data_IF_220506477159
#
_entry.id   IF_220506477159
#
_cell.length_a   1.000
_cell.length_b   1.000
_cell.length_c   1.000
_cell.angle_alpha   90.00
_cell.angle_beta   90.00
_cell.angle_gamma   90.00
#
_symmetry.space_group_name_H-M   'P 1'
#
loop_
_entity.id
_entity.type
_entity.pdbx_description
1 polymer ?
#
# COMPACT_ATOMS: atom_id res chain seq x y z
N UNK A 1 -15.79 1.74 8.71
CA UNK A 1 -14.25 1.28 8.11
C UNK A 1 -13.91 1.58 9.67
N UNK A 2 -13.61 0.10 10.14
CA UNK A 2 -12.93 -0.33 11.74
C UNK A 2 -11.67 0.21 11.61
N UNK A 3 -10.59 -0.20 10.42
CA UNK A 3 -9.39 0.42 10.34
C UNK A 3 -8.72 2.08 10.99
N UNK A 4 -9.87 2.55 10.35
CA UNK A 4 -9.69 3.82 10.75
C UNK A 4 -9.76 4.01 12.23
N UNK A 5 -9.57 3.57 12.97
CA UNK A 5 -9.70 3.43 14.68
C UNK A 5 -7.95 3.00 15.03
N UNK A 6 -6.99 2.85 14.31
CA UNK A 6 -5.87 2.20 14.18
C UNK A 6 -5.03 3.26 13.67
N UNK A 7 -5.29 4.57 13.36
CA UNK A 7 -4.73 5.42 12.12
C UNK A 7 -3.99 6.40 12.72
N UNK A 8 -2.25 6.35 12.37
CA UNK A 8 -1.50 7.41 12.53
C UNK A 8 -1.69 8.53 12.48
N UNK A 9 -1.64 9.69 13.06
CA UNK A 9 -1.62 11.17 12.01
C UNK A 9 -0.87 11.10 10.32
N UNK A 10 -0.26 10.62 10.14
CA UNK A 10 0.70 10.30 9.04
C UNK A 10 -0.34 9.70 8.03
N UNK A 11 -0.68 8.29 8.51
CA UNK A 11 -1.52 7.65 8.05
C UNK A 11 -3.08 8.03 7.38
N UNK A 12 -3.47 8.96 8.49
CA UNK A 12 -4.82 9.85 7.88
C UNK A 12 -4.55 10.67 7.26
N UNK A 13 -3.59 11.27 7.02
CA UNK A 13 -3.22 12.23 5.85
C UNK A 13 -2.93 11.46 4.53
N UNK A 14 -2.18 10.40 4.49
CA UNK A 14 -2.26 9.86 3.01
C UNK A 14 -3.38 9.47 2.69
N UNK A 15 -4.24 8.83 3.67
CA UNK A 15 -5.35 8.34 3.23
C UNK A 15 -6.24 9.72 2.86
N UNK A 16 -6.08 10.68 3.50
CA UNK A 16 -6.61 12.21 2.70
C UNK A 16 -6.33 12.15 1.44
N UNK A 17 -5.07 12.57 1.15
CA UNK A 17 -4.80 12.47 -0.19
C UNK A 17 -5.35 10.96 -1.42
N UNK A 18 -5.24 10.18 -0.27
CA UNK A 18 -5.86 8.56 -1.54
C UNK A 18 -7.67 9.46 -2.14
N UNK A 19 -7.87 9.71 -1.05
CA UNK A 19 -9.51 10.53 -1.34
C UNK A 19 -9.76 11.41 -2.25
N UNK A 20 -8.22 12.53 -2.07
CA UNK A 20 -8.29 13.62 -3.16
C UNK A 20 -7.76 13.27 -4.14
N UNK A 21 -6.98 11.84 -4.43
CA UNK A 21 -6.88 11.23 -5.98
C UNK A 21 -7.76 10.67 -6.41
N UNK A 22 -9.48 10.86 -5.85
CA UNK A 22 -10.78 10.53 -6.19
C UNK A 22 -10.49 8.75 -6.33
N UNK A 23 -9.85 7.85 -5.57
CA UNK A 23 -9.78 6.77 -4.73
C UNK A 23 -11.25 6.60 -4.10
N UNK A 24 -11.89 5.68 -4.32
CA UNK A 24 -12.82 4.63 -3.16
C UNK A 24 -12.15 4.19 -2.19
N UNK A 25 -12.01 4.20 -1.34
CA UNK A 25 -11.88 3.80 0.08
C UNK A 25 -13.09 2.71 0.49
N UNK A 26 -12.43 1.65 0.91
CA UNK A 26 -13.71 0.48 1.12
C UNK A 26 -12.50 -0.71 2.18
N UNK A 27 -13.04 -1.08 2.61
CA UNK A 27 -12.79 -2.39 3.58
C UNK A 27 -13.07 -3.84 4.00
N UNK A 28 -12.98 -4.40 3.76
CA UNK A 28 -12.96 -6.08 3.90
C UNK A 28 -13.79 -6.42 2.70
N UNK A 29 -13.57 -6.25 1.51
CA UNK A 29 -14.57 -6.29 -0.12
C UNK A 29 -14.62 -8.11 0.07
N UNK A 30 -15.19 -8.51 -0.95
CA UNK A 30 -15.82 -9.87 -1.36
C UNK A 30 -13.87 -10.25 -1.36
N UNK A 31 -13.28 -10.27 -2.05
CA UNK A 31 -11.59 -9.85 -2.72
C UNK A 31 -11.13 -10.09 -1.37
N UNK A 32 -11.22 -10.19 -0.40
CA UNK A 32 -10.48 -9.50 1.13
C UNK A 32 -10.78 -11.38 1.78
N UNK A 33 -12.03 -11.90 1.32
CA UNK A 33 -12.78 -12.92 2.16
C UNK A 33 -12.08 -14.18 1.06
N UNK A 34 -11.82 -14.30 -0.59
CA UNK A 34 -11.36 -15.31 -1.14
C UNK A 34 -9.99 -14.95 -0.76
N UNK A 35 -9.12 -14.14 -0.65
CA UNK A 35 -7.39 -14.13 -0.09
C UNK A 35 -7.44 -13.79 1.34
N UNK A 36 -6.99 -14.76 2.24
CA UNK A 36 -7.08 -15.08 3.48
C UNK A 36 -5.29 -14.23 3.81
N UNK A 37 -4.55 -14.07 3.19
CA UNK A 37 -3.00 -13.76 3.43
C UNK A 37 -2.75 -11.83 2.64
N UNK A 38 -4.14 -11.42 1.88
CA UNK A 38 -4.13 -10.30 1.52
C UNK A 38 -4.56 -9.29 2.52
N UNK A 39 -3.89 -8.02 2.83
CA UNK A 39 -3.89 -6.64 3.48
C UNK A 39 -4.42 -6.04 3.14
N UNK A 40 -4.65 -5.75 1.97
CA UNK A 40 -4.70 -4.43 0.85
C UNK A 40 -4.10 -4.59 -0.67
N UNK A 41 -5.18 -3.79 -1.19
CA UNK A 41 -4.71 -3.70 -2.40
C UNK A 41 -5.31 -1.67 -3.20
N UNK A 42 -4.91 -1.51 -4.11
CA UNK A 42 -4.86 -0.49 -5.15
C UNK A 42 -5.23 -0.86 -6.55
N UNK A 43 -6.48 -0.67 -7.16
CA UNK A 43 -6.07 -1.07 -8.30
C UNK A 43 -6.45 0.23 -9.42
N UNK A 44 -6.57 -0.16 -10.77
CA UNK A 44 -6.89 0.52 -11.95
C UNK A 44 -8.52 1.54 -12.22
N UNK A 45 -9.64 0.50 -11.40
CA UNK A 45 -10.95 1.27 -11.27
C UNK A 45 -10.76 2.06 -10.24
N UNK A 46 -9.16 3.07 -9.56
CA UNK A 46 -9.87 3.43 -8.56
C UNK A 46 -10.02 2.69 -6.77
N UNK A 47 -9.91 1.97 -6.40
CA UNK A 47 -10.45 1.15 -5.90
C UNK A 47 -8.59 1.12 -5.05
N UNK A 48 -9.07 1.62 -3.52
CA UNK A 48 -8.52 1.56 -2.50
C UNK A 48 -8.55 0.58 -1.12
N UNK A 49 -8.33 -0.62 -0.96
CA UNK A 49 -8.99 -1.90 0.18
C UNK A 49 -7.95 -2.22 1.08
N UNK A 50 -8.61 -1.89 2.64
CA UNK A 50 -7.83 -2.81 3.45
C UNK A 50 -8.91 -3.68 4.04
N UNK A 51 -8.16 -4.94 3.88
CA UNK A 51 -8.58 -6.34 4.73
C UNK A 51 -8.10 -6.34 6.00
N UNK A 52 -9.07 -5.16 6.87
CA UNK A 52 -8.70 -5.77 8.48
C UNK A 52 -9.16 -6.74 9.42
N UNK A 53 -10.10 -7.59 8.63
CA UNK A 53 -10.50 -8.86 8.99
C UNK A 53 -9.17 -9.78 8.93
N UNK A 54 -8.10 -9.86 7.54
CA UNK A 54 -7.25 -10.61 7.34
C UNK A 54 -5.83 -9.82 8.44
N UNK A 55 -5.93 -8.51 8.37
CA UNK A 55 -4.76 -8.64 9.47
C UNK A 55 -5.17 -8.80 10.81
N UNK A 56 -6.53 -9.11 11.57
CA UNK A 56 -6.64 -9.08 12.83
C UNK A 56 -6.53 -10.76 13.05
N UNK A 57 -6.91 -11.50 12.14
CA UNK A 57 -6.63 -13.44 12.02
C UNK A 57 -4.87 -13.72 11.88
N UNK A 58 -4.58 -12.28 11.80
CA UNK A 58 -2.46 -12.57 11.15
C UNK A 58 -1.34 -12.71 12.87
N UNK A 59 -2.21 -12.32 14.12
CA UNK A 59 -1.75 -11.97 15.58
C UNK A 59 -0.80 -10.85 15.23
N UNK A 60 -0.40 -10.37 14.03
CA UNK A 60 0.30 -8.98 14.32
C UNK A 60 -0.21 -7.83 14.45
N UNK A 61 0.81 -6.83 15.22
CA UNK A 61 0.18 -5.04 16.20
C UNK A 61 -0.37 -4.93 14.67
N UNK A 62 -1.44 -4.52 15.40
CA UNK A 62 -2.77 -4.07 14.36
C UNK A 62 -2.15 -2.88 13.73
N UNK A 63 -1.93 -1.72 15.17
CA UNK A 63 -1.59 -0.62 14.14
C UNK A 63 -0.65 -0.64 13.85
N UNK A 64 0.65 -0.86 14.07
CA UNK A 64 1.58 -1.19 12.99
C UNK A 64 1.24 -1.72 11.44
N UNK A 65 0.30 -3.03 11.05
CA UNK A 65 0.40 -3.52 10.02
C UNK A 65 -1.11 -2.90 9.12
N UNK A 66 -1.65 -2.22 9.83
CA UNK A 66 -2.98 -1.20 9.16
C UNK A 66 -2.16 -0.07 8.48
N UNK A 67 -0.98 0.54 9.55
CA UNK A 67 -0.69 2.06 8.89
C UNK A 67 0.10 1.28 7.61
N UNK A 68 0.93 0.76 7.83
CA UNK A 68 2.02 -0.46 6.54
C UNK A 68 1.28 -0.43 5.19
N UNK A 69 -0.31 -1.35 5.88
CA UNK A 69 -0.82 -1.40 4.67
C UNK A 69 -1.29 -0.10 3.84
N UNK A 70 -2.04 0.92 4.52
CA UNK A 70 -1.79 2.30 3.70
C UNK A 70 -1.03 2.82 3.02
N UNK A 71 0.19 2.25 3.82
CA UNK A 71 1.53 3.19 3.05
C UNK A 71 2.01 2.52 1.62
N UNK A 72 1.96 0.94 1.90
CA UNK A 72 2.11 0.38 0.95
C UNK A 72 1.25 0.31 -0.64
N UNK A 73 -0.25 0.22 -0.09
CA UNK A 73 -1.09 0.58 -1.03
C UNK A 73 -0.99 1.91 -1.51
N UNK A 74 -0.91 3.32 -0.75
CA UNK A 74 -0.54 4.43 -0.98
C UNK A 74 0.66 4.95 -2.01
N UNK A 75 1.76 4.18 -1.90
CA UNK A 75 3.08 3.73 -3.15
C UNK A 75 2.11 3.54 -4.51
N UNK A 76 1.17 1.74 -4.17
CA UNK A 76 0.43 1.75 -5.56
C UNK A 76 -0.51 2.68 -6.09
N UNK A 77 -0.89 3.55 -5.52
CA UNK A 77 -1.73 4.71 -5.67
C UNK A 77 -0.74 5.64 -6.74
N UNK A 78 0.24 5.62 -5.78
CA UNK A 78 1.47 6.58 -6.95
C UNK A 78 1.64 6.27 -8.08
N UNK A 79 1.66 4.95 -7.93
CA UNK A 79 2.41 4.01 -9.07
C UNK A 79 1.16 3.92 -10.56
N UNK A 80 0.26 3.85 -10.09
CA UNK A 80 -1.41 4.16 -10.49
C UNK A 80 -1.38 5.81 -11.30
N UNK A 81 -0.86 6.56 -10.25
CA UNK A 81 -1.18 7.55 -11.37
C UNK A 81 -0.12 8.36 -12.29
N UNK A 82 1.33 7.41 -11.97
CA UNK A 82 2.62 7.62 -12.74
C UNK A 82 2.31 6.59 -14.35
N UNK A 83 1.34 6.31 -14.68
CA UNK A 83 0.90 5.23 -15.62
C UNK A 83 1.38 3.90 -15.18
N UNK A 84 1.35 3.38 -14.36
CA UNK A 84 1.82 1.87 -13.55
C UNK A 84 3.02 1.69 -13.63
N UNK A 85 3.90 2.79 -13.37
CA UNK A 85 5.65 2.74 -13.52
C UNK A 85 6.40 3.45 -12.49
N UNK A 86 7.47 2.17 -11.86
CA UNK A 86 8.16 2.45 -10.83
C UNK A 86 8.58 4.24 -10.62
N UNK A 87 8.93 4.87 -9.47
CA UNK A 87 9.72 5.98 -9.48
C UNK A 87 11.37 6.01 -10.03
N UNK A 88 11.58 4.82 -10.34
CA UNK A 88 13.12 5.10 -11.04
C UNK A 88 14.19 4.78 -9.93
N UNK A 89 13.81 4.57 -8.48
CA UNK A 89 14.76 4.28 -7.21
C UNK A 89 15.69 3.21 -7.98
N UNK A 90 16.90 3.27 -7.87
CA UNK A 90 17.62 1.59 -7.94
C UNK A 90 17.78 1.31 -6.58
N UNK A 91 17.67 -0.29 -7.05
CA UNK A 91 16.97 -1.44 -5.75
C UNK A 91 18.80 -1.20 -4.35
N UNK A 92 19.64 -0.66 -5.34
CA UNK A 92 20.96 -0.88 -4.25
C UNK A 92 20.63 0.21 -3.57
N UNK A 93 19.90 1.06 -3.42
CA UNK A 93 19.45 2.50 -2.53
C UNK A 93 18.04 1.94 -1.51
N UNK A 94 17.49 0.99 -1.62
CA UNK A 94 16.44 0.30 -0.68
C UNK A 94 16.75 -0.94 -0.27
N UNK A 95 17.94 -1.05 0.30
CA UNK A 95 17.90 -2.38 1.03
C UNK A 95 16.93 -2.54 1.60
N UNK A 96 15.86 -3.87 1.33
CA UNK A 96 14.98 -4.21 2.17
C UNK A 96 15.97 -5.95 3.15
N UNK A 97 15.32 -5.84 4.17
CA UNK A 97 15.56 -7.39 5.01
C UNK A 97 14.92 -8.84 4.34
N UNK A 98 15.23 -9.72 4.50
CA UNK A 98 15.00 -10.90 4.04
C UNK A 98 13.52 -10.98 4.11
N UNK A 99 12.96 -10.94 4.77
CA UNK A 99 11.56 -11.14 5.14
C UNK A 99 10.40 -10.30 3.90
N UNK A 100 11.07 -9.25 3.64
CA UNK A 100 10.19 -8.10 2.85
C UNK A 100 10.57 -8.50 1.10
N UNK A 101 11.98 -9.06 1.16
CA UNK A 101 12.08 -9.49 -0.06
C UNK A 101 11.24 -10.92 -0.40
N UNK A 102 10.46 -11.64 0.38
CA UNK A 102 10.00 -12.51 0.18
C UNK A 102 8.34 -12.02 0.04
N UNK A 103 7.86 -11.29 0.64
CA UNK A 103 7.14 -10.11 0.54
C UNK A 103 6.58 -10.06 -1.06
N UNK A 104 7.78 -9.02 -1.23
CA UNK A 104 7.92 -8.90 -2.73
C UNK A 104 7.66 -10.11 -3.78
N UNK A 105 8.34 -10.79 -3.54
CA UNK A 105 8.24 -12.04 -4.45
C UNK A 105 6.72 -12.72 -4.29
N UNK A 106 5.64 -12.39 -3.16
CA UNK A 106 4.63 -13.30 -3.01
C UNK A 106 3.67 -11.93 -3.83
N UNK A 107 3.58 -10.90 -3.23
CA UNK A 107 2.76 -9.87 -4.02
C UNK A 107 3.22 -9.64 -5.78
N UNK A 108 4.50 -10.13 -6.11
CA UNK A 108 4.86 -10.12 -7.39
C UNK A 108 3.94 -10.95 -7.94
N UNK A 109 3.98 -12.36 -7.75
CA UNK A 109 2.65 -13.46 -7.89
C UNK A 109 1.52 -13.50 -7.85
N UNK A 110 0.97 -13.07 -7.38
CA UNK A 110 -0.52 -12.54 -7.00
C UNK A 110 -0.71 -11.52 -7.60
N UNK A 111 -0.21 -10.25 -8.50
CA UNK A 111 -0.07 -8.95 -8.85
C UNK A 111 0.16 -9.13 -9.87
N UNK A 112 -0.61 -7.80 -10.96
CA UNK A 112 0.28 -7.49 -12.39
C UNK A 112 1.56 -6.49 -11.89
N UNK A 113 1.46 -6.27 -11.05
CA UNK A 113 2.81 -5.47 -10.48
C UNK A 113 4.33 -5.75 -10.96
N UNK A 114 4.79 -5.17 -11.38
CA UNK A 114 6.67 -5.76 -11.67
C UNK A 114 7.09 -5.54 -9.82
N UNK A 115 8.09 -6.37 -10.07
CA UNK A 115 9.22 -6.96 -9.16
C UNK A 115 9.84 -5.36 -8.72
N UNK A 116 9.76 -4.20 -9.08
CA UNK A 116 10.10 -2.99 -8.90
C UNK A 116 9.14 -2.16 -7.82
N UNK A 117 8.28 -2.07 -8.87
CA UNK A 117 6.86 -1.35 -8.19
C UNK A 117 6.66 -2.09 -6.36
N UNK A 118 6.62 -3.36 -6.44
CA UNK A 118 6.50 -4.04 -5.45
C UNK A 118 7.70 -3.48 -4.33
N UNK A 119 9.05 -3.82 -4.80
CA UNK A 119 9.63 -3.53 -4.03
C UNK A 119 10.18 -1.65 -3.64
N UNK A 120 9.39 -1.14 -4.17
CA UNK A 120 9.63 0.26 -3.92
C UNK A 120 8.37 0.58 -2.78
N UNK A 121 6.85 -0.41 -3.00
CA UNK A 121 5.97 -0.26 -1.89
C UNK A 121 6.89 -0.88 -0.43
N UNK A 122 7.28 -2.18 -1.02
CA UNK A 122 7.80 -2.28 0.74
C UNK A 122 8.60 -1.56 1.03
N UNK A 123 9.93 -0.47 0.50
CA UNK A 123 10.59 0.04 0.62
C UNK A 123 9.98 1.24 1.72
N UNK A 124 8.81 1.83 1.27
CA UNK A 124 8.23 2.98 1.71
C UNK A 124 7.19 2.45 3.00
N UNK A 125 6.99 0.88 3.63
CA UNK A 125 6.47 0.71 4.21
C UNK A 125 6.64 1.64 5.61
N UNK A 126 7.80 1.89 5.81
CA UNK A 126 7.98 2.69 7.53
C UNK A 126 8.59 4.63 7.10
N UNK A 127 8.05 4.76 6.18
CA UNK A 127 8.86 6.27 5.50
C UNK A 127 7.50 6.97 5.05
N UNK A 128 6.46 7.42 5.73
CA UNK A 128 5.50 8.25 5.63
C UNK A 128 5.67 9.37 4.55
N UNK A 129 6.51 9.61 4.85
CA UNK A 129 7.07 11.27 4.38
C UNK A 129 7.28 11.31 3.04
N UNK A 130 7.73 9.95 2.32
CA UNK A 130 7.80 9.76 0.85
C UNK A 130 6.83 9.05 0.42
N UNK A 131 6.13 8.33 0.84
CA UNK A 131 4.69 8.34 0.60
C UNK A 131 3.85 9.57 0.06
N UNK A 132 3.25 10.14 1.18
CA UNK A 132 3.09 11.47 0.91
C UNK A 132 3.60 12.34 -0.41
N UNK A 133 4.96 12.25 -0.33
CA UNK A 133 5.82 12.96 -1.36
C UNK A 133 5.51 12.16 -2.99
N UNK A 134 5.30 11.19 -2.99
CA UNK A 134 5.42 10.24 -4.18
C UNK A 134 3.62 10.74 -4.57
N UNK A 135 2.59 10.21 -3.70
CA UNK A 135 1.31 10.47 -4.03
C UNK A 135 1.34 11.91 -4.74
N UNK A 136 1.64 12.74 -3.71
CA UNK A 136 1.47 14.91 -4.36
C UNK A 136 2.12 14.75 -5.56
N UNK A 137 3.43 14.61 -6.05
CA UNK A 137 4.10 14.03 -7.02
C UNK A 137 3.21 13.77 -8.31
N UNK A 138 2.57 12.25 -8.15
CA UNK A 138 1.92 11.79 -9.22
C UNK A 138 0.50 11.90 -9.41
N UNK A 139 -0.04 12.11 -8.70
CA UNK A 139 -1.75 12.12 -8.96
C UNK A 139 -1.63 13.80 -8.52
N UNK A 140 -1.68 15.03 -8.17
CA UNK A 140 -1.48 16.19 -8.10
C UNK A 140 -1.18 16.99 -9.00
N UNK A 141 0.07 16.35 -10.13
CA UNK A 141 0.44 17.29 -11.14
C UNK A 141 0.03 18.39 -11.96
#
# INVERSE_FOLDING_TARGET
MEFLLYLSPQAKEILNQVYLAKYSVSENTGYCRSIKDLFGYADFGKKFVICTKNIVRSDLDLNTYINQTIYHEGVHVAHLCNGYKPFGLARKNMILPAFKLQGVKNSTKASTASTQIEHEAYWMEDKPEKVSYVIQKYCFR
#
